data_IF_020504252043
#
_entry.id   IF_020504252043
#
_cell.length_a   1.000
_cell.length_b   1.000
_cell.length_c   1.000
_cell.angle_alpha   90.00
_cell.angle_beta   90.00
_cell.angle_gamma   90.00
#
_symmetry.space_group_name_H-M   'P 1'
#
loop_
_entity.id
_entity.type
_entity.pdbx_description
1 polymer ?
#
# COMPACT_ATOMS: atom_id res chain seq x y z
N UNK A 1 -19.29 13.36 7.56
CA UNK A 1 -18.87 12.10 7.79
C UNK A 1 -19.06 11.37 9.28
N UNK A 2 -19.00 10.30 9.72
CA UNK A 2 -19.50 10.02 10.91
C UNK A 2 -17.73 9.71 11.54
N UNK A 3 -16.95 10.31 12.13
CA UNK A 3 -15.44 9.77 12.33
C UNK A 3 -15.74 8.85 13.44
N UNK A 4 -15.77 7.53 13.22
CA UNK A 4 -15.49 6.57 14.14
C UNK A 4 -14.15 6.99 14.65
N UNK A 5 -13.60 6.87 16.61
CA UNK A 5 -12.89 6.85 16.36
C UNK A 5 -12.26 5.52 16.43
N UNK A 6 -10.86 5.27 16.17
CA UNK A 6 -10.35 3.66 15.62
C UNK A 6 -9.76 3.22 17.14
N UNK A 7 -9.82 1.80 17.24
CA UNK A 7 -9.20 1.06 18.48
C UNK A 7 -8.00 1.21 18.50
N UNK A 8 -7.09 0.98 19.58
CA UNK A 8 -5.69 0.30 19.39
C UNK A 8 -5.33 -0.58 18.49
N UNK A 9 -5.98 -1.25 18.76
CA UNK A 9 -5.53 -2.21 17.79
C UNK A 9 -5.98 -2.01 16.08
N UNK A 10 -7.36 -1.65 16.00
CA UNK A 10 -7.00 -1.19 14.21
C UNK A 10 -6.35 -0.28 14.00
N UNK A 11 -5.62 1.01 15.26
CA UNK A 11 -4.14 1.61 14.77
C UNK A 11 -2.67 0.69 14.30
N UNK A 12 -2.92 0.07 15.03
CA UNK A 12 -1.93 -0.97 14.95
C UNK A 12 -1.80 -1.91 13.27
N UNK A 13 -3.13 -2.14 13.62
CA UNK A 13 -3.28 -2.98 12.24
C UNK A 13 -3.00 -2.25 10.51
N UNK A 14 -3.36 -1.10 10.63
CA UNK A 14 -2.82 0.25 9.74
C UNK A 14 -1.59 0.20 9.79
N UNK A 15 -0.88 0.53 10.60
CA UNK A 15 0.46 0.67 10.63
C UNK A 15 1.44 -0.41 9.99
N UNK A 16 0.76 -1.56 10.61
CA UNK A 16 1.18 -2.92 9.92
C UNK A 16 1.22 -2.94 8.23
N UNK A 17 -0.12 -2.74 7.95
CA UNK A 17 -0.20 -2.29 6.84
C UNK A 17 0.45 -1.59 6.07
N UNK A 18 0.81 -0.28 6.23
CA UNK A 18 1.39 0.82 5.64
C UNK A 18 2.65 0.41 5.66
N UNK A 19 3.60 -0.15 6.77
CA UNK A 19 4.51 -0.75 6.31
C UNK A 19 5.17 -1.97 5.74
N UNK A 20 3.59 -2.62 5.28
CA UNK A 20 3.99 -3.95 3.69
C UNK A 20 4.41 -3.38 2.99
N UNK A 21 3.23 -2.02 2.80
CA UNK A 21 2.87 -1.54 1.22
C UNK A 21 4.19 -1.03 0.98
N UNK A 22 5.18 -0.50 2.01
CA UNK A 22 6.76 0.37 1.52
C UNK A 22 7.23 -0.69 1.47
N UNK A 23 7.94 -1.68 2.12
CA UNK A 23 8.84 -3.10 1.89
C UNK A 23 8.13 -3.69 0.42
N UNK A 24 6.82 -3.86 -0.04
CA UNK A 24 6.75 -4.49 -1.30
C UNK A 24 6.95 -3.14 -2.62
N UNK A 25 6.77 -2.15 -2.12
CA UNK A 25 7.23 -0.85 -3.03
C UNK A 25 8.99 -1.32 -3.25
N UNK A 26 9.67 -1.30 -2.63
CA UNK A 26 11.25 -1.73 -2.23
C UNK A 26 11.68 -2.79 -2.97
N UNK A 27 10.90 -3.66 -2.38
CA UNK A 27 11.39 -5.35 -3.09
C UNK A 27 10.72 -5.55 -4.82
N UNK A 28 9.85 -4.47 -5.12
CA UNK A 28 9.60 -4.89 -6.45
C UNK A 28 10.43 -3.88 -7.28
N UNK A 29 11.30 -2.93 -6.79
CA UNK A 29 12.20 -2.12 -7.29
C UNK A 29 13.50 -2.42 -7.37
N UNK A 30 13.75 -3.47 -6.09
CA UNK A 30 14.94 -4.15 -6.56
C UNK A 30 15.10 -5.46 -6.95
N UNK A 31 13.78 -5.91 -7.32
CA UNK A 31 13.77 -7.19 -8.51
C UNK A 31 13.64 -6.37 -9.59
N UNK A 32 13.43 -5.37 -9.92
CA UNK A 32 13.43 -4.69 -11.18
C UNK A 32 11.85 -5.35 -11.91
N UNK A 33 11.03 -5.08 -11.52
CA UNK A 33 9.81 -5.84 -11.66
C UNK A 33 8.36 -4.75 -11.83
N UNK A 34 7.82 -5.23 -12.64
CA UNK A 34 6.29 -4.36 -12.72
C UNK A 34 5.71 -3.83 -11.21
N UNK A 35 5.55 -2.46 -11.01
CA UNK A 35 4.25 -2.69 -10.04
C UNK A 35 2.91 -1.85 -10.58
N UNK A 36 1.95 -2.91 -10.37
CA UNK A 36 0.42 -2.88 -10.96
C UNK A 36 -0.03 -2.40 -9.87
N UNK A 37 -1.21 -1.09 -10.31
CA UNK A 37 -1.60 -0.27 -9.81
C UNK A 37 -3.31 0.10 -10.13
N UNK A 38 -3.99 -0.14 -9.31
CA UNK A 38 -5.40 0.73 -9.74
C UNK A 38 -5.42 2.84 -9.24
N UNK A 39 -5.47 3.17 -10.59
CA UNK A 39 -5.24 4.25 -10.62
C UNK A 39 -6.49 4.79 -11.70
N UNK A 40 -7.08 5.99 -10.82
CA UNK A 40 -8.60 6.28 -11.77
C UNK A 40 -9.51 5.60 -12.18
N UNK A 41 -9.91 4.17 -11.93
CA UNK A 41 -10.19 3.15 -12.26
C UNK A 41 -9.64 2.26 -13.54
N UNK A 42 -8.52 2.84 -13.76
CA UNK A 42 -7.69 2.01 -14.93
C UNK A 42 -6.40 1.08 -14.15
N UNK A 43 -5.99 0.07 -14.65
CA UNK A 43 -4.84 -0.97 -14.27
C UNK A 43 -3.48 -0.15 -15.30
N UNK A 44 -2.87 -0.02 -14.38
CA UNK A 44 -1.47 0.85 -14.48
C UNK A 44 -0.42 0.28 -14.12
N UNK A 45 0.37 -0.10 -14.84
CA UNK A 45 2.09 -0.57 -14.83
C UNK A 45 2.91 0.62 -14.77
N UNK A 46 3.86 -0.02 -13.62
CA UNK A 46 5.00 1.09 -13.61
C UNK A 46 6.07 0.62 -13.38
N UNK A 47 7.13 0.46 -14.39
CA UNK A 47 7.98 -0.12 -14.97
C UNK A 47 9.26 0.25 -14.01
N UNK A 48 9.96 -0.23 -13.37
CA UNK A 48 11.13 0.39 -11.92
C UNK A 48 11.98 1.12 -13.04
#
# INVERSE_FOLDING_TARGET
>A
MKTYKRTPTQIKILEGMDKVYEKLIEFKKKMNSDLVILKDDKIVRIKP
#
